data_IF_842129563734
#
_entry.id   IF_842129563734
#
_cell.length_a   1.000
_cell.length_b   1.000
_cell.length_c   1.000
_cell.angle_alpha   90.00
_cell.angle_beta   90.00
_cell.angle_gamma   90.00
#
_symmetry.space_group_name_H-M   'P 1'
#
loop_
_entity.id
_entity.type
_entity.pdbx_description
1 polymer ?
#
# COMPACT_ATOMS: atom_id res chain seq x y z
N UNK A 1 -12.76 -2.09 -1.64
CA UNK A 1 -13.80 -1.14 -1.49
C UNK A 1 -13.30 -0.52 -2.74
N UNK A 2 -11.86 0.16 -3.03
CA UNK A 2 -11.72 1.12 -4.15
C UNK A 2 -11.87 0.51 -5.57
N UNK A 3 -11.57 -1.58 -5.64
CA UNK A 3 -12.13 -1.72 -7.22
C UNK A 3 -13.24 -1.58 -6.96
N UNK A 4 -14.19 -1.53 -5.66
CA UNK A 4 -15.87 -1.68 -6.09
C UNK A 4 -16.36 -0.65 -6.41
N UNK A 5 -15.64 0.65 -6.20
CA UNK A 5 -15.99 2.26 -6.49
C UNK A 5 -15.07 2.03 -7.56
N UNK A 6 -14.72 1.83 -8.05
CA UNK A 6 -13.66 1.78 -9.46
C UNK A 6 -14.71 1.33 -10.33
N UNK A 7 -15.48 0.38 -10.15
CA UNK A 7 -16.22 -0.34 -11.00
C UNK A 7 -17.26 -0.24 -11.11
N UNK A 8 -18.24 1.15 -9.73
CA UNK A 8 -19.17 1.88 -10.13
C UNK A 8 -18.95 3.16 -10.52
N UNK A 9 -18.28 3.80 -10.86
CA UNK A 9 -17.69 5.00 -11.27
C UNK A 9 -17.75 4.59 -13.41
N UNK A 10 -17.00 3.49 -13.18
CA UNK A 10 -16.59 3.30 -15.27
C UNK A 10 -18.44 2.96 -15.95
N UNK A 11 -18.57 3.52 -16.84
CA UNK A 11 -19.58 3.47 -17.74
C UNK A 11 -20.21 2.03 -18.15
N UNK A 12 -19.30 0.99 -18.60
CA UNK A 12 -19.30 -0.34 -18.30
C UNK A 12 -18.35 -1.36 -17.82
N UNK A 13 -19.06 -2.25 -17.13
CA UNK A 13 -18.35 -3.60 -16.55
C UNK A 13 -17.22 -3.88 -17.32
N UNK A 14 -16.85 -3.96 -18.21
CA UNK A 14 -16.05 -4.01 -18.84
C UNK A 14 -14.42 -2.81 -18.45
N UNK A 15 -15.15 -2.23 -18.53
CA UNK A 15 -13.99 -0.86 -18.11
C UNK A 15 -13.27 -1.32 -16.50
N UNK A 16 -13.82 -2.16 -15.81
CA UNK A 16 -13.83 -2.01 -14.40
C UNK A 16 -12.64 -3.48 -14.45
N UNK A 17 -13.37 -4.61 -15.16
CA UNK A 17 -12.18 -5.57 -14.85
C UNK A 17 -11.00 -4.93 -15.65
N UNK A 18 -10.82 -4.57 -16.98
CA UNK A 18 -10.03 -3.87 -17.46
C UNK A 18 -9.07 -2.96 -16.34
N UNK A 19 -9.68 -2.08 -15.32
CA UNK A 19 -8.78 -1.13 -14.36
C UNK A 19 -8.32 -2.26 -13.02
N UNK A 20 -8.59 -3.26 -13.02
CA UNK A 20 -8.33 -4.04 -11.77
C UNK A 20 -6.78 -5.05 -12.69
N UNK A 21 -6.84 -5.19 -13.74
CA UNK A 21 -6.19 -6.13 -14.23
C UNK A 21 -4.91 -4.79 -14.89
N UNK A 22 -5.58 -3.87 -15.23
CA UNK A 22 -4.58 -3.05 -15.84
C UNK A 22 -3.53 -2.46 -14.19
N UNK A 23 -4.12 -2.46 -13.57
CA UNK A 23 -3.23 -2.16 -11.94
C UNK A 23 -2.47 -3.20 -11.73
N UNK A 24 -3.14 -4.28 -11.52
CA UNK A 24 -2.48 -5.27 -11.31
C UNK A 24 -1.29 -5.84 -12.02
N UNK A 25 -1.28 -5.02 -13.81
CA UNK A 25 -0.19 -5.17 -14.72
C UNK A 25 1.04 -4.16 -14.68
N UNK A 26 0.44 -2.66 -13.97
CA UNK A 26 1.21 -2.09 -13.70
C UNK A 26 2.08 -2.44 -12.27
N UNK A 27 1.69 -3.20 -11.26
CA UNK A 27 1.98 -3.41 -9.77
C UNK A 27 3.00 -4.91 -10.22
N UNK A 28 2.55 -5.35 -11.02
CA UNK A 28 4.06 -6.32 -12.30
C UNK A 28 4.70 -5.94 -12.53
N UNK A 29 5.08 -4.66 -13.11
CA UNK A 29 5.94 -3.89 -13.76
C UNK A 29 6.80 -3.78 -12.56
N UNK A 30 6.28 -3.15 -11.22
CA UNK A 30 7.18 -2.68 -10.47
C UNK A 30 8.06 -3.34 -9.33
N UNK A 31 7.12 -4.69 -9.23
CA UNK A 31 7.34 -5.32 -7.76
C UNK A 31 9.03 -6.48 -7.91
N UNK A 32 9.95 -5.92 -7.94
CA UNK A 32 11.36 -6.75 -7.70
C UNK A 32 12.19 -6.79 -7.01
N UNK A 33 12.77 -7.19 -6.16
CA UNK A 33 13.76 -8.21 -5.74
C UNK A 33 14.05 -9.20 -4.76
N UNK A 34 13.35 -9.13 -3.89
CA UNK A 34 13.39 -10.43 -2.58
C UNK A 34 12.55 -11.65 -2.87
N UNK A 35 11.87 -11.98 -3.93
CA UNK A 35 10.90 -13.14 -3.55
C UNK A 35 10.90 -13.86 -4.66
N UNK A 36 10.88 -15.24 -4.78
CA UNK A 36 11.25 -16.54 -5.25
C UNK A 36 9.93 -16.36 -6.17
N UNK A 37 10.54 -15.68 -7.40
CA UNK A 37 9.50 -15.29 -8.84
C UNK A 37 10.55 -15.78 -10.17
N UNK A 38 10.11 -16.34 -10.62
CA UNK A 38 10.65 -16.98 -12.60
C UNK A 38 11.68 -15.78 -12.66
N UNK A 39 12.88 -15.83 -13.35
CA UNK A 39 13.67 -14.76 -14.02
C UNK A 39 12.96 -13.93 -14.78
N UNK A 40 11.65 -14.19 -15.60
CA UNK A 40 11.37 -13.98 -16.64
C UNK A 40 10.45 -12.35 -16.57
N UNK A 41 10.22 -11.99 -15.20
CA UNK A 41 9.38 -10.95 -14.77
C UNK A 41 10.88 -9.16 -14.58
N UNK A 42 11.72 -9.83 -14.53
CA UNK A 42 12.93 -8.99 -14.00
C UNK A 42 13.04 -8.17 -14.61
N UNK A 43 12.51 -6.90 -14.27
CA UNK A 43 13.61 -5.58 -14.71
C UNK A 43 14.94 -5.64 -13.82
N UNK A 44 15.84 -6.36 -14.91
CA UNK A 44 17.14 -5.50 -14.57
C UNK A 44 16.91 -4.56 -14.88
N UNK A 45 16.44 -3.39 -14.06
CA UNK A 45 16.37 -1.36 -13.70
C UNK A 45 17.54 -1.45 -14.19
N UNK A 46 18.37 -0.83 -15.19
CA UNK A 46 19.49 -0.21 -15.39
C UNK A 46 19.29 0.89 -15.16
N UNK A 47 20.50 1.36 -14.53
CA UNK A 47 20.83 2.91 -13.88
C UNK A 47 19.60 3.76 -14.16
N UNK A 48 19.39 3.86 -15.72
CA UNK A 48 17.98 4.58 -16.53
C UNK A 48 16.47 4.73 -16.04
N UNK A 49 16.71 3.51 -15.26
CA UNK A 49 15.00 3.05 -14.88
C UNK A 49 14.83 3.44 -13.75
N UNK A 50 15.96 3.46 -12.48
CA UNK A 50 15.67 3.98 -11.30
C UNK A 50 15.58 5.50 -11.50
N UNK A 51 16.55 6.24 -12.33
CA UNK A 51 16.11 7.46 -13.02
C UNK A 51 15.22 7.88 -13.08
N UNK A 52 14.19 7.09 -13.55
CA UNK A 52 12.88 7.36 -13.94
C UNK A 52 12.08 7.25 -13.28
N UNK A 53 12.17 6.24 -12.01
CA UNK A 53 11.61 5.73 -11.25
C UNK A 53 11.41 7.23 -9.67
N UNK A 54 12.55 7.87 -9.92
CA UNK A 54 13.11 8.77 -8.70
C UNK A 54 12.39 10.01 -9.47
N UNK A 55 12.66 10.97 -10.50
CA UNK A 55 12.00 11.40 -11.28
C UNK A 55 10.32 11.41 -11.33
N UNK A 56 9.78 10.35 -11.45
CA UNK A 56 8.54 9.86 -11.91
C UNK A 56 7.41 10.22 -10.71
N UNK A 57 8.26 9.87 -9.65
CA UNK A 57 7.90 10.03 -8.08
C UNK A 57 8.18 11.43 -7.43
N UNK A 58 9.12 11.71 -8.51
CA UNK A 58 9.63 13.07 -7.62
C UNK A 58 10.10 12.88 -5.73
N UNK A 59 10.87 11.62 -6.06
CA UNK A 59 11.52 11.28 -4.65
C UNK A 59 12.75 12.16 -4.15
N UNK A 60 12.25 12.18 -2.93
CA UNK A 60 13.79 12.89 -2.21
C UNK A 60 14.87 12.22 -2.19
N UNK A 61 16.22 13.23 -1.90
CA UNK A 61 17.14 12.74 -2.08
C UNK A 61 18.05 11.72 -1.77
N UNK A 62 17.45 11.97 0.07
CA UNK A 62 18.14 11.02 0.63
C UNK A 62 17.34 9.66 0.68
N UNK A 63 16.04 9.23 0.08
CA UNK A 63 14.88 8.15 -0.20
C UNK A 63 14.82 7.80 -1.91
N UNK A 64 16.33 8.40 -2.41
CA UNK A 64 16.23 7.62 -3.83
C UNK A 64 16.57 6.26 -4.27
N UNK A 65 15.81 5.59 -4.96
CA UNK A 65 16.19 4.04 -5.59
C UNK A 65 17.44 4.48 -6.17
N UNK A 66 18.47 3.20 -5.58
CA UNK A 66 19.41 3.19 -5.91
C UNK A 66 20.50 1.72 -6.08
N UNK A 67 19.89 1.38 -6.26
CA UNK A 67 19.67 -0.34 -6.79
C UNK A 67 18.14 -0.99 -7.04
N UNK A 68 18.21 -2.04 -7.58
CA UNK A 68 16.87 -2.75 -8.12
C UNK A 68 15.84 -3.05 -6.55
N UNK A 69 16.68 -3.22 -5.36
CA UNK A 69 15.94 -3.85 -4.77
C UNK A 69 15.43 -2.43 -4.18
N UNK A 70 15.73 -1.45 -4.23
CA UNK A 70 14.95 -0.31 -3.73
C UNK A 70 13.44 -0.13 -4.27
N UNK A 71 13.15 -0.44 -5.01
CA UNK A 71 12.03 -0.88 -6.03
C UNK A 71 10.53 -1.36 -4.97
N UNK A 72 10.95 -2.39 -3.81
CA UNK A 72 10.18 -2.86 -2.90
C UNK A 72 9.59 -1.40 -2.01
N UNK A 73 10.62 -0.63 -1.73
CA UNK A 73 9.93 0.82 -1.15
C UNK A 73 8.97 1.40 -1.79
N UNK A 74 9.35 1.16 -3.34
CA UNK A 74 7.97 1.69 -4.36
C UNK A 74 6.49 1.55 -3.90
N UNK A 75 6.70 -0.36 -4.49
CA UNK A 75 5.97 -1.00 -4.24
C UNK A 75 5.07 -0.80 -3.30
N UNK A 76 5.49 -0.65 -2.42
CA UNK A 76 5.33 -0.62 -0.54
C UNK A 76 4.11 1.09 -0.57
N UNK A 77 5.47 2.19 -1.10
CA UNK A 77 4.75 3.46 -0.94
C UNK A 77 3.41 3.90 -1.81
N UNK A 78 3.34 2.93 -3.11
CA UNK A 78 2.24 2.67 -3.38
C UNK A 78 0.79 2.52 -3.28
N UNK A 79 1.18 1.41 -2.84
CA UNK A 79 0.23 0.04 -1.92
C UNK A 79 -0.73 0.97 -0.95
N UNK A 80 0.44 1.38 -0.22
CA UNK A 80 -0.09 2.10 1.02
C UNK A 80 -1.18 3.00 0.45
N UNK A 81 -0.80 4.08 -0.44
CA UNK A 81 -2.15 5.12 -1.05
C UNK A 81 -3.43 4.40 -1.42
N UNK A 82 -3.03 3.33 -2.00
CA UNK A 82 -4.55 2.59 -2.59
C UNK A 82 -5.48 1.92 -1.39
N UNK A 83 -4.40 1.71 -0.30
CA UNK A 83 -5.01 1.18 1.14
C UNK A 83 -5.63 2.52 1.98
N UNK A 84 -4.86 3.35 2.09
CA UNK A 84 -5.68 4.72 2.61
C UNK A 84 -6.60 5.34 1.83
N UNK A 85 -6.51 5.08 0.42
CA UNK A 85 -7.52 6.23 -0.70
C UNK A 85 -8.73 5.11 -0.05
N UNK A 86 -8.73 3.93 0.23
CA UNK A 86 -10.38 3.30 0.29
C UNK A 86 -10.14 3.09 1.95
N UNK A 87 -9.76 3.49 2.68
CA UNK A 87 -10.38 3.49 4.16
C UNK A 87 -10.80 5.10 4.22
N UNK A 88 -10.05 5.60 3.87
CA UNK A 88 -10.90 7.33 3.62
C UNK A 88 -11.39 8.22 2.61
N UNK A 89 -12.29 7.47 1.92
CA UNK A 89 -13.16 7.39 1.12
C UNK A 89 -14.76 7.97 1.49
N UNK A 90 -13.95 9.51 2.18
CA UNK A 90 -15.04 9.88 2.80
C UNK A 90 -16.08 10.65 1.44
N UNK A 91 -17.39 10.76 1.94
CA UNK A 91 -18.21 11.98 0.99
C UNK A 91 -18.09 13.48 0.43
N UNK A 92 -17.14 13.96 1.22
CA UNK A 92 -16.70 15.47 1.66
C UNK A 92 -14.79 15.45 1.80
N UNK A 93 -14.23 16.62 2.02
CA UNK A 93 -13.16 16.90 1.62
C UNK A 93 -12.80 16.82 3.02
N UNK A 94 -11.72 16.07 3.39
CA UNK A 94 -10.89 15.96 4.54
C UNK A 94 -9.68 15.86 4.98
N UNK A 95 -8.94 15.92 6.11
CA UNK A 95 -7.80 16.14 6.75
C UNK A 95 -7.80 15.20 7.66
N UNK A 96 -7.89 13.80 7.62
CA UNK A 96 -7.43 12.99 8.92
C UNK A 96 -6.38 12.20 9.12
N UNK A 97 -5.68 11.64 7.84
CA UNK A 97 -4.39 11.11 7.58
C UNK A 97 -3.85 12.58 6.65
N UNK A 98 -4.28 12.33 5.73
CA UNK A 98 -4.18 13.75 4.96
C UNK A 98 -4.78 14.56 3.71
N UNK A 99 -4.96 16.00 3.57
CA UNK A 99 -6.13 16.23 2.80
C UNK A 99 -6.03 15.98 1.75
N UNK A 100 -7.38 15.11 1.40
CA UNK A 100 -8.33 14.80 0.64
C UNK A 100 -9.61 15.33 0.12
N UNK A 101 -9.89 14.99 -1.08
CA UNK A 101 -11.31 15.51 -1.74
C UNK A 101 -12.24 14.45 -1.33
N UNK A 102 -13.55 15.09 -1.44
CA UNK A 102 -14.51 14.07 -1.18
C UNK A 102 -14.54 12.74 -2.27
N UNK A 103 -14.96 11.86 -1.99
CA UNK A 103 -15.08 10.81 -2.97
C UNK A 103 -13.16 10.43 -3.64
N UNK A 104 -12.21 10.48 -2.53
CA UNK A 104 -10.88 10.42 -3.13
C UNK A 104 -10.64 9.17 -4.14
N UNK A 105 -11.53 7.91 -3.84
CA UNK A 105 -11.56 6.81 -5.17
C UNK A 105 -11.79 7.15 -6.25
N UNK A 106 -12.84 8.02 -6.33
CA UNK A 106 -13.59 8.38 -7.58
C UNK A 106 -12.87 9.51 -8.38
N UNK A 107 -12.14 10.53 -7.61
CA UNK A 107 -11.68 11.09 -7.84
C UNK A 107 -10.09 10.85 -8.44
N UNK A 108 -9.37 9.89 -7.95
CA UNK A 108 -8.50 8.84 -8.13
C UNK A 108 -8.73 8.62 -10.16
N UNK A 109 -9.24 7.50 -9.89
CA UNK A 109 -9.74 7.00 -11.02
C UNK A 109 -10.11 8.20 -12.66
N UNK A 110 -10.88 8.79 -12.15
CA UNK A 110 -11.20 9.91 -12.84
C UNK A 110 -9.89 10.71 -13.62
N UNK A 111 -8.82 11.05 -12.98
CA UNK A 111 -7.47 11.34 -13.42
C UNK A 111 -6.71 10.52 -13.99
N UNK A 112 -6.78 9.46 -13.54
CA UNK A 112 -5.86 8.54 -14.44
C UNK A 112 -6.57 8.17 -15.87
N UNK A 113 -8.04 8.04 -15.67
CA UNK A 113 -8.78 7.53 -17.11
C UNK A 113 -8.81 9.14 -18.23
N UNK A 114 -8.47 10.40 -17.66
CA UNK A 114 -8.15 11.58 -18.01
C UNK A 114 -7.22 11.81 -18.93
N UNK A 115 -6.20 10.65 -18.21
CA UNK A 115 -4.34 11.09 -18.39
C UNK A 115 -4.12 9.84 -19.45
N UNK A 116 -5.19 8.67 -19.50
CA UNK A 116 -4.84 7.51 -20.44
C UNK A 116 -6.60 7.04 -20.55
N UNK A 117 -6.68 7.77 -21.70
CA UNK A 117 -8.46 7.56 -22.33
C UNK A 117 -8.54 6.17 -23.11
N UNK A 118 -7.11 6.01 -23.58
CA UNK A 118 -7.04 4.12 -23.94
C UNK A 118 -6.32 3.33 -23.18
N UNK A 119 -6.22 2.09 -23.35
CA UNK A 119 -5.47 1.45 -22.38
C UNK A 119 -3.55 1.71 -22.86
N UNK A 120 -2.76 2.13 -21.80
CA UNK A 120 -1.49 2.25 -21.65
C UNK A 120 -0.83 1.21 -22.38
N UNK A 121 0.21 1.38 -23.43
CA UNK A 121 0.92 0.43 -24.18
C UNK A 121 2.39 -0.08 -23.57
N UNK A 122 2.74 0.90 -22.91
CA UNK A 122 4.22 0.88 -22.69
C UNK A 122 4.02 0.96 -20.90
N UNK A 123 5.66 0.27 -20.55
CA UNK A 123 5.70 0.34 -19.01
C UNK A 123 5.88 1.36 -18.18
N UNK A 124 6.36 2.35 -19.45
CA UNK A 124 6.47 4.48 -18.69
C UNK A 124 5.07 4.28 -18.20
N UNK A 125 4.34 3.83 -19.41
CA UNK A 125 2.56 4.40 -19.13
C UNK A 125 1.90 3.67 -17.94
N UNK A 126 2.85 2.71 -17.90
CA UNK A 126 2.08 1.92 -16.57
C UNK A 126 2.53 2.58 -15.32
N UNK A 127 3.71 2.85 -14.94
CA UNK A 127 4.32 3.48 -13.85
C UNK A 127 3.76 4.96 -13.73
N UNK A 128 3.23 5.55 -14.43
CA UNK A 128 2.36 7.02 -14.35
C UNK A 128 1.60 6.54 -14.19
N UNK A 129 0.55 5.82 -14.74
CA UNK A 129 -1.21 5.59 -14.36
C UNK A 129 -0.90 5.14 -12.60
N UNK A 130 -0.24 4.67 -12.08
CA UNK A 130 0.15 4.20 -10.36
C UNK A 130 0.52 5.76 -9.84
N UNK A 131 1.87 6.41 -10.64
CA UNK A 131 1.71 8.09 -10.16
C UNK A 131 0.78 8.45 -10.09
N UNK A 132 -0.27 8.59 -11.00
CA UNK A 132 -1.76 9.61 -10.72
C UNK A 132 -2.31 9.21 -9.90
N UNK A 133 -2.51 7.68 -9.44
CA UNK A 133 -3.70 7.45 -8.35
C UNK A 133 -2.91 7.84 -6.95
N UNK A 134 -1.46 7.55 -6.44
CA UNK A 134 -0.80 7.48 -5.39
C UNK A 134 -0.61 8.90 -5.07
N UNK A 135 0.01 9.87 -6.16
CA UNK A 135 0.00 11.01 -6.37
C UNK A 135 -1.45 11.90 -5.24
N UNK A 136 -2.43 11.52 -6.17
CA UNK A 136 -3.94 11.94 -4.86
C UNK A 136 -3.51 12.17 -3.84
N UNK A 137 -3.12 10.94 -3.28
CA UNK A 137 -3.45 10.62 -1.72
C UNK A 137 -2.01 11.35 -1.07
N UNK A 138 -0.72 11.08 -1.91
CA UNK A 138 0.35 11.85 -1.20
C UNK A 138 0.48 13.28 -1.44
N UNK A 139 -0.20 13.57 -2.32
CA UNK A 139 0.05 15.37 -2.85
C UNK A 139 -1.38 15.93 -3.65
N UNK A 140 -2.32 15.84 -3.10
CA UNK A 140 -3.99 16.28 -3.75
C UNK A 140 -3.84 17.86 -3.69
N UNK A 141 -3.65 18.30 -2.52
CA UNK A 141 -3.13 20.20 -2.34
C UNK A 141 -2.23 20.91 -3.57
N UNK A 142 -1.45 19.95 -3.78
CA UNK A 142 0.34 20.19 -4.61
C UNK A 142 1.14 21.26 -4.04
N UNK A 143 0.99 20.62 -2.82
CA UNK A 143 1.86 21.68 -2.21
C UNK A 143 3.44 20.35 -1.49
N UNK A 144 3.14 19.61 -1.96
CA UNK A 144 4.63 18.90 -1.59
C UNK A 144 5.16 18.89 -2.40
N UNK A 145 6.28 19.01 -2.47
CA UNK A 145 7.56 19.24 -3.36
C UNK A 145 8.13 18.16 -3.40
N UNK A 146 8.38 17.08 -2.88
CA UNK A 146 8.91 15.76 -3.16
C UNK A 146 8.48 14.53 -1.86
N UNK A 147 8.83 13.40 -2.65
CA UNK A 147 8.23 12.11 -1.42
C UNK A 147 9.11 11.75 -1.23
N UNK A 148 8.75 11.18 0.07
CA UNK A 148 9.71 9.70 1.04
C UNK A 148 9.44 8.23 0.41
N UNK A 149 9.81 7.40 -0.04
CA UNK A 149 9.13 6.08 -0.33
C UNK A 149 9.96 5.55 0.44
N UNK A 150 11.15 5.49 1.70
CA UNK A 150 11.79 5.13 2.31
C UNK A 150 11.57 5.56 3.42
N UNK A 151 10.44 5.06 4.07
CA UNK A 151 10.10 5.35 5.81
C UNK A 151 10.94 5.17 6.74
N UNK A 152 11.92 4.84 6.64
CA UNK A 152 13.18 3.95 7.66
C UNK A 152 14.31 5.54 7.71
N UNK A 153 14.13 5.99 6.39
CA UNK A 153 14.86 7.62 6.45
C UNK A 153 13.95 9.03 6.54
N UNK A 154 12.89 9.10 6.64
CA UNK A 154 12.05 10.45 5.97
C UNK A 154 10.96 9.85 7.20
N UNK A 155 10.65 9.11 7.63
CA UNK A 155 9.23 8.81 8.31
C UNK A 155 8.09 8.61 7.18
N UNK A 156 7.23 8.16 7.60
CA UNK A 156 6.09 7.59 7.21
C UNK A 156 5.20 9.02 6.58
N UNK A 157 5.32 9.03 5.24
CA UNK A 157 4.48 9.76 5.06
C UNK A 157 2.79 9.88 4.72
N UNK A 158 2.44 8.87 4.53
CA UNK A 158 1.05 8.55 4.80
C UNK A 158 0.34 8.45 5.81
N UNK A 159 0.62 8.83 6.76
CA UNK A 159 0.14 8.68 7.83
C UNK A 159 0.87 9.84 9.03
N UNK A 160 2.27 11.07 8.01
CA UNK A 160 2.24 11.91 9.08
C UNK A 160 1.55 12.99 9.57
N UNK A 161 0.45 13.13 9.13
CA UNK A 161 -0.97 14.17 10.69
C UNK A 161 -1.00 13.26 11.93
N UNK A 162 -0.74 12.18 11.93
CA UNK A 162 -1.23 11.36 12.97
C UNK A 162 0.06 10.83 13.67
N UNK A 163 1.07 11.98 13.75
CA UNK A 163 1.66 12.11 15.10
C UNK A 163 3.26 11.50 14.90
N UNK A 164 4.35 11.54 15.85
CA UNK A 164 5.85 11.34 15.59
C UNK A 164 6.23 9.98 16.08
N UNK A 165 5.20 9.44 16.79
CA UNK A 165 5.92 8.25 17.01
C UNK A 165 5.35 6.86 15.94
N UNK A 166 6.19 6.79 15.45
CA UNK A 166 6.63 5.75 14.14
C UNK A 166 6.58 4.63 14.90
N UNK A 167 6.65 3.76 15.97
CA UNK A 167 7.01 2.56 16.57
C UNK A 167 5.79 2.28 17.49
N UNK A 168 4.78 3.14 17.99
CA UNK A 168 3.79 2.49 18.94
C UNK A 168 2.76 1.67 18.06
N UNK A 169 2.41 1.71 17.11
CA UNK A 169 1.25 0.89 16.70
C UNK A 169 2.40 -0.48 16.26
N UNK A 170 3.51 -0.35 14.99
CA UNK A 170 4.23 -1.34 15.50
C UNK A 170 4.73 -2.06 16.13
N UNK A 171 4.86 -1.53 16.97
CA UNK A 171 4.87 -2.36 18.92
C UNK A 171 4.00 -3.18 19.13
N UNK A 172 2.59 -2.18 19.17
CA UNK A 172 1.33 -2.86 19.17
C UNK A 172 1.05 -4.09 18.31
N UNK A 173 0.61 -3.79 16.98
CA UNK A 173 0.95 -5.06 16.49
C UNK A 173 1.94 -6.38 16.51
N UNK A 174 3.16 -5.84 16.84
CA UNK A 174 4.05 -7.09 16.74
C UNK A 174 3.99 -7.70 18.19
N UNK A 175 3.16 -6.96 19.16
CA UNK A 175 3.18 -7.85 20.35
C UNK A 175 1.61 -8.56 20.55
N UNK A 176 0.71 -7.68 20.65
CA UNK A 176 -0.88 -7.94 21.33
C UNK A 176 -1.91 -8.10 20.14
N UNK A 177 -1.53 -6.93 19.43
CA UNK A 177 -2.44 -6.63 18.17
C UNK A 177 -2.51 -7.41 16.98
N UNK A 178 -1.92 -8.72 17.46
CA UNK A 178 -1.37 -9.13 15.39
C UNK A 178 -2.56 -9.09 14.75
N UNK A 179 -2.10 -8.78 13.55
CA UNK A 179 -2.89 -8.51 12.77
C UNK A 179 -2.24 -9.74 11.21
N UNK A 180 -2.80 -10.63 10.88
CA UNK A 180 -2.40 -11.10 9.83
C UNK A 180 -3.16 -11.04 8.40
N UNK A 181 -2.70 -10.43 8.01
CA UNK A 181 -2.70 -9.37 6.40
C UNK A 181 -2.18 -10.02 5.12
N UNK A 182 -2.88 -10.37 4.26
CA UNK A 182 -1.90 -10.51 3.25
C UNK A 182 -2.52 -10.06 1.76
N UNK A 183 -2.17 -9.96 0.79
CA UNK A 183 -2.71 -9.86 -0.62
C UNK A 183 -2.47 -11.29 -0.72
N UNK A 184 -3.74 -11.69 -1.73
CA UNK A 184 -3.77 -13.03 -2.75
C UNK A 184 -4.08 -13.07 -3.59
N UNK A 185 -3.40 -11.90 -3.85
CA UNK A 185 -3.43 -11.71 -6.35
C UNK A 185 -4.52 -12.39 -6.48
N UNK A 186 -4.22 -12.67 -7.91
CA UNK A 186 -5.26 -13.38 -9.14
C UNK A 186 -6.66 -12.48 -8.81
N UNK A 187 -7.65 -13.37 -8.71
CA UNK A 187 -8.84 -12.93 -8.63
C UNK A 187 -9.62 -12.31 -7.31
N UNK A 188 -8.51 -12.58 -6.07
CA UNK A 188 -9.27 -11.53 -5.04
C UNK A 188 -8.90 -10.72 -4.84
N UNK A 189 -7.65 -10.00 -5.70
CA UNK A 189 -7.66 -8.73 -5.58
C UNK A 189 -6.32 -8.31 -6.60
N UNK A 190 -5.61 -7.08 -6.81
CA UNK A 190 -4.89 -6.46 -8.04
C UNK A 190 -3.37 -6.24 -7.21
N UNK A 191 -2.91 -6.50 -6.02
CA UNK A 191 -2.16 -7.08 -5.39
C UNK A 191 -0.83 -8.49 -6.12
N UNK A 192 0.12 -8.54 -5.83
CA UNK A 192 0.84 -10.30 -5.90
C UNK A 192 0.31 -10.80 -4.53
N UNK A 193 0.23 -12.34 -5.05
CA UNK A 193 -0.10 -13.37 -3.81
C UNK A 193 1.62 -13.16 -2.67
N UNK A 194 1.10 -12.45 -1.53
CA UNK A 194 1.95 -12.31 -0.61
C UNK A 194 1.65 -13.40 0.62
N UNK A 195 0.42 -14.06 0.16
CA UNK A 195 -0.10 -14.96 1.64
C UNK A 195 0.93 -15.71 1.67
N UNK A 196 1.47 -16.94 1.01
CA UNK A 196 2.34 -17.79 0.83
C UNK A 196 4.23 -17.14 0.86
N UNK A 197 4.00 -15.62 1.02
CA UNK A 197 5.78 -15.48 1.46
C UNK A 197 6.05 -16.18 2.68
N UNK A 198 7.37 -15.84 2.74
CA UNK A 198 8.02 -16.18 4.10
C UNK A 198 7.43 -17.73 4.72
N UNK A 199 6.99 -18.76 3.97
CA UNK A 199 6.19 -20.01 4.18
C UNK A 199 4.74 -19.53 4.95
N UNK A 200 4.20 -18.72 4.88
CA UNK A 200 3.14 -17.67 5.72
C UNK A 200 3.01 -16.33 5.99
N UNK A 201 1.81 -16.14 6.41
CA UNK A 201 1.68 -14.64 6.72
C UNK A 201 2.26 -14.44 8.15
N UNK A 202 1.72 -15.63 9.10
CA UNK A 202 3.03 -15.07 10.34
C UNK A 202 4.01 -15.08 10.61
N UNK A 203 5.11 -15.75 9.22
CA UNK A 203 6.53 -15.79 9.36
C UNK A 203 6.59 -14.31 8.97
N UNK A 204 6.08 -14.02 7.76
CA UNK A 204 6.11 -12.58 7.26
C UNK A 204 6.34 -11.44 8.81
N UNK A 205 5.08 -11.50 9.08
CA UNK A 205 4.91 -10.71 10.38
C UNK A 205 6.19 -10.71 11.13
N UNK A 206 6.15 -12.03 11.96
CA UNK A 206 7.17 -12.27 12.33
C UNK A 206 9.31 -11.94 12.20
N UNK A 207 9.10 -12.11 10.71
CA UNK A 207 10.53 -11.24 10.20
C UNK A 207 10.10 -10.13 10.45
N UNK A 208 9.23 -9.40 10.35
CA UNK A 208 9.15 -7.54 10.13
C UNK A 208 9.36 -7.17 12.03
N UNK A 209 8.87 -8.08 12.83
CA UNK A 209 8.94 -7.79 13.97
C UNK A 209 10.55 -8.30 15.28
N UNK A 210 10.59 -8.63 14.48
CA UNK A 210 12.52 -9.62 14.39
C UNK A 210 13.35 -8.50 13.95
N UNK A 211 13.22 -8.12 12.63
CA UNK A 211 13.79 -7.25 11.87
C UNK A 211 13.91 -5.56 12.64
N UNK A 212 12.87 -5.01 12.71
CA UNK A 212 12.52 -3.82 13.75
C UNK A 212 12.85 -3.83 14.50
N UNK A 213 12.87 -4.19 15.81
CA UNK A 213 12.27 -4.31 17.29
C UNK A 213 13.77 -4.83 17.95
N UNK A 214 14.60 -5.91 16.71
CA UNK A 214 15.98 -6.68 17.46
C UNK A 214 17.19 -5.99 18.34
N UNK A 215 17.06 -4.45 17.85
CA UNK A 215 18.17 -3.60 18.47
C UNK A 215 17.46 -2.84 19.91
N UNK A 216 16.24 -3.83 20.46
CA UNK A 216 15.68 -3.05 21.72
C UNK A 216 15.23 -4.67 22.47
N UNK A 217 15.93 -5.77 22.22
CA UNK A 217 15.94 -7.25 22.25
C UNK A 217 14.83 -7.75 22.28
N UNK A 218 13.96 -7.45 21.42
CA UNK A 218 12.75 -7.99 20.31
C UNK A 218 13.09 -9.77 20.35
N UNK A 219 12.06 -10.43 20.55
CA UNK A 219 12.32 -12.32 20.23
C UNK A 219 10.90 -12.40 20.20
N UNK A 220 10.79 -13.41 19.60
CA UNK A 220 9.82 -14.67 19.12
C UNK A 220 8.18 -14.45 19.95
N UNK A 221 8.96 -14.73 21.43
CA UNK A 221 8.11 -14.41 22.90
C UNK A 221 6.97 -13.49 23.16
N UNK A 222 7.53 -12.27 22.31
CA UNK A 222 6.80 -11.30 22.42
C UNK A 222 5.59 -11.35 21.55
N UNK A 223 6.14 -12.13 20.21
CA UNK A 223 4.25 -12.29 19.74
C UNK A 223 3.27 -12.84 19.77
N UNK A 224 2.64 -12.36 20.37
CA UNK A 224 1.24 -13.39 20.93
C UNK A 224 0.14 -13.29 19.82
N UNK A 225 0.22 -14.03 19.12
CA UNK A 225 -1.06 -14.17 17.95
C UNK A 225 -2.11 -14.57 18.34
N UNK A 226 -2.26 -14.76 19.52
CA UNK A 226 -4.12 -15.25 20.15
C UNK A 226 -4.22 -14.14 21.09
N UNK A 227 -3.30 -13.34 21.30
CA UNK A 227 -3.43 -12.60 22.87
C UNK A 227 -5.20 -11.89 22.30
N UNK A 228 -5.44 -11.00 21.36
CA UNK A 228 -6.57 -10.19 21.36
C UNK A 228 -7.67 -11.32 21.08
N UNK A 229 -7.76 -12.55 20.46
CA UNK A 229 -8.76 -13.60 20.70
C UNK A 229 -9.22 -14.19 22.34
N UNK A 230 -7.71 -14.33 23.08
CA UNK A 230 -7.88 -15.18 24.58
C UNK A 230 -8.37 -13.88 25.65
N UNK A 231 -7.70 -12.84 25.38
CA UNK A 231 -8.43 -11.44 26.07
C UNK A 231 -9.89 -10.88 26.01
N UNK A 232 -10.26 -10.88 24.48
CA UNK A 232 -11.10 -9.97 24.34
C UNK A 232 -12.26 -10.88 23.98
N UNK A 233 -11.88 -11.88 23.42
CA UNK A 233 -13.20 -13.43 22.87
C UNK A 233 -13.30 -12.48 21.51
N UNK A 234 -13.67 -13.83 20.29
CA UNK A 234 -14.41 -13.61 19.86
C UNK A 234 -15.73 -13.85 19.36
N UNK A 235 -16.37 -14.42 20.69
CA UNK A 235 -17.82 -14.35 20.74
C UNK A 235 -18.36 -13.93 21.62
N UNK A 236 -19.19 -12.76 21.12
CA UNK A 236 -20.04 -11.82 22.12
C UNK A 236 -21.57 -11.85 22.84
N UNK A 237 -21.47 -13.40 22.63
CA UNK A 237 -23.14 -13.84 22.96
C UNK A 237 -22.82 -13.82 24.43
N UNK A 238 -22.02 -13.23 25.23
CA UNK A 238 -22.46 -12.83 26.91
C UNK A 238 -22.44 -11.50 27.03
N UNK A 239 -21.78 -10.40 26.07
CA UNK A 239 -21.73 -9.35 26.04
C UNK A 239 -23.48 -8.71 25.71
N UNK A 240 -23.15 -7.32 26.11
CA UNK A 240 -24.64 -6.30 26.40
C UNK A 240 -24.20 -5.06 26.16
N UNK A 241 -24.82 -3.91 25.64
CA UNK A 241 -24.50 -2.40 25.66
C UNK A 241 -23.06 -2.50 24.43
N UNK A 242 -23.35 -2.87 23.22
CA UNK A 242 -22.39 -2.79 22.10
C UNK A 242 -23.17 -2.63 20.65
N UNK A 243 -22.37 -1.40 20.49
CA UNK A 243 -22.83 -1.35 18.70
C UNK A 243 -22.05 -1.36 17.92
N UNK A 244 -21.77 -2.50 17.62
CA UNK A 244 -20.93 -2.98 15.98
C UNK A 244 -20.78 -1.99 14.73
N UNK A 245 -20.84 -0.80 14.82
CA UNK A 245 -21.10 -0.39 13.56
C UNK A 245 -19.56 -0.29 12.34
N UNK A 246 -20.10 -0.90 10.97
CA UNK A 246 -19.24 -0.89 9.87
C UNK A 246 -20.14 -0.02 8.50
N UNK A 247 -19.58 1.25 7.79
CA UNK A 247 -19.67 1.94 6.94
C UNK A 247 -18.71 1.67 5.74
#
# INVERSE_FOLDING_TARGET
MFVIEAKSNLTQASDADYLVSFIREAFGYLAMVNYPYPTSFLLPLPAAGLTFLNEMFVIEAKSNLTQASDADYLVSFIREAFGYLAMVNYPYPTSFLLPLPGWPVKEACKRAQAAFPQTPTTNRDLVNYLYIISNLYYNYTGTVATNCVKSSVCGDQATAESGDDAFGWPWQSCTELVIEMCARGGSNDFFYDECQQAGGVLNLITDYCLTTFSSIGYNKNFLFELGAPIQYGLEFSAASNIIFTCV
#
